data_IF_420479262070
#
_entry.id   IF_420479262070
#
_cell.length_a   1.000
_cell.length_b   1.000
_cell.length_c   1.000
_cell.angle_alpha   90.00
_cell.angle_beta   90.00
_cell.angle_gamma   90.00
#
_symmetry.space_group_name_H-M   'P 1'
#
loop_
_entity.id
_entity.type
_entity.pdbx_description
1 polymer ?
#
# COMPACT_ATOMS: atom_id res chain seq x y z
N UNK A 1 -1.56 -44.48 0.49
CA UNK A 1 -1.42 -43.71 -0.11
C UNK A 1 -0.44 -42.19 0.34
N UNK A 2 0.39 -42.33 -0.89
CA UNK A 2 1.65 -41.40 -0.70
C UNK A 2 1.23 -40.21 -0.72
N UNK A 3 -0.39 -38.99 0.04
CA UNK A 3 -0.48 -38.11 0.05
C UNK A 3 0.79 -36.78 1.12
N UNK A 4 1.62 -36.39 0.35
CA UNK A 4 1.49 -35.09 1.79
C UNK A 4 0.87 -34.38 1.64
N UNK A 5 0.65 -34.76 3.55
CA UNK A 5 -0.19 -33.92 4.28
C UNK A 5 0.33 -32.69 4.71
N UNK A 6 0.28 -31.44 3.73
CA UNK A 6 0.53 -30.30 5.29
C UNK A 6 -0.08 -30.19 6.04
N UNK A 7 0.18 -30.08 7.35
CA UNK A 7 -0.04 -29.67 8.56
C UNK A 7 0.37 -28.23 8.86
N UNK A 8 -0.56 -27.49 8.79
CA UNK A 8 -0.64 -26.04 8.94
C UNK A 8 -1.20 -26.02 9.91
N UNK A 9 -0.42 -25.82 11.79
CA UNK A 9 -0.99 -25.98 13.12
C UNK A 9 -0.40 -24.60 13.44
N UNK A 10 -0.37 -23.04 13.37
CA UNK A 10 0.41 -22.11 13.86
C UNK A 10 -0.22 -22.35 15.20
N UNK A 11 0.55 -22.75 16.01
CA UNK A 11 0.68 -22.71 17.90
C UNK A 11 0.99 -21.22 18.14
N UNK A 12 1.33 -19.58 17.75
CA UNK A 12 1.78 -19.06 18.07
C UNK A 12 -0.07 -18.13 17.90
N UNK A 13 0.09 -17.73 19.12
CA UNK A 13 -1.57 -17.29 19.45
C UNK A 13 -2.75 -18.17 19.19
N UNK A 14 -2.52 -19.58 19.01
CA UNK A 14 -3.28 -20.64 19.24
C UNK A 14 -4.55 -20.83 20.39
N UNK A 15 -5.17 -20.89 20.55
CA UNK A 15 -6.41 -20.49 21.42
C UNK A 15 -6.18 -20.29 23.05
N UNK A 16 -5.71 -19.15 22.82
CA UNK A 16 -5.60 -17.99 23.94
C UNK A 16 -6.78 -17.53 24.21
N UNK A 17 -7.29 -17.41 25.19
CA UNK A 17 -8.75 -16.76 25.75
C UNK A 17 -9.06 -15.32 25.37
N UNK A 18 -8.02 -14.48 25.63
CA UNK A 18 -7.76 -13.34 24.88
C UNK A 18 -8.09 -12.68 23.69
N UNK A 19 -7.38 -13.59 22.80
CA UNK A 19 -7.65 -13.31 21.80
C UNK A 19 -8.77 -14.23 20.84
N UNK A 20 -9.23 -15.36 21.38
CA UNK A 20 -10.45 -15.92 21.07
C UNK A 20 -11.89 -14.68 21.38
N UNK A 21 -11.58 -13.88 22.27
CA UNK A 21 -12.92 -12.62 23.10
C UNK A 21 -12.22 -11.53 21.73
N UNK A 22 -11.16 -11.34 21.58
CA UNK A 22 -11.37 -10.03 20.72
C UNK A 22 -11.73 -11.01 19.36
N UNK A 23 -11.36 -12.33 18.74
CA UNK A 23 -12.50 -12.69 17.62
C UNK A 23 -13.31 -12.42 17.71
N UNK A 24 -14.16 -13.36 18.42
CA UNK A 24 -15.30 -12.92 18.54
C UNK A 24 -16.44 -11.69 18.60
N UNK A 25 -15.93 -10.67 19.62
CA UNK A 25 -15.90 -9.06 19.11
C UNK A 25 -16.12 -8.26 17.78
N UNK A 26 -14.40 -9.40 17.69
CA UNK A 26 -14.53 -8.56 15.83
C UNK A 26 -15.28 -9.16 14.83
N UNK A 27 -15.91 -10.53 15.02
CA UNK A 27 -17.16 -10.64 14.30
C UNK A 27 -18.21 -10.25 14.60
N UNK A 28 -18.96 -9.94 15.68
CA UNK A 28 -19.95 -9.23 16.06
C UNK A 28 -19.83 -7.82 15.35
N UNK A 29 -18.75 -7.02 15.35
CA UNK A 29 -18.56 -5.96 15.03
C UNK A 29 -18.67 -5.66 13.20
N UNK A 30 -17.94 -6.69 12.92
CA UNK A 30 -18.20 -7.23 11.10
C UNK A 30 -19.62 -7.19 10.59
N UNK A 31 -20.58 -8.22 11.55
CA UNK A 31 -21.64 -8.36 11.55
C UNK A 31 -22.96 -7.21 11.66
N UNK A 32 -22.28 -6.00 12.07
CA UNK A 32 -23.09 -5.12 12.40
C UNK A 32 -22.68 -3.81 11.72
N UNK A 33 -22.02 -3.86 11.37
CA UNK A 33 -21.38 -3.10 10.33
C UNK A 33 -21.08 -3.34 9.23
N UNK A 34 -21.36 -2.28 7.98
CA UNK A 34 -21.00 -2.92 6.92
C UNK A 34 -18.91 -2.22 6.13
N UNK A 35 -18.21 -3.37 6.62
CA UNK A 35 -16.61 -3.23 6.54
C UNK A 35 -16.52 -3.34 5.49
N UNK A 36 -16.85 -4.53 4.82
CA UNK A 36 -16.39 -5.09 3.50
C UNK A 36 -16.51 -4.61 2.75
N UNK A 37 -17.96 -3.49 2.70
CA UNK A 37 -18.42 -2.78 1.86
C UNK A 37 -17.72 -1.62 1.49
N UNK A 38 -17.42 -0.83 2.90
CA UNK A 38 -16.68 0.12 3.44
C UNK A 38 -14.88 -0.01 2.57
N UNK A 39 -14.63 -0.94 2.96
CA UNK A 39 -13.14 -0.92 2.38
C UNK A 39 -12.88 -1.50 0.60
N UNK A 40 -13.81 -1.84 0.38
CA UNK A 40 -14.15 -1.86 -1.06
C UNK A 40 -14.23 -0.41 -1.79
N UNK A 41 -15.70 0.22 -0.95
CA UNK A 41 -15.41 1.60 -1.29
C UNK A 41 -14.02 2.68 -1.37
N UNK A 42 -13.59 2.32 0.23
CA UNK A 42 -12.67 3.58 0.24
C UNK A 42 -11.18 2.72 -1.17
N UNK A 43 -11.17 1.61 -0.73
CA UNK A 43 -10.04 1.41 -1.85
C UNK A 43 -10.12 2.31 -3.17
N UNK A 44 -10.99 1.25 -3.66
CA UNK A 44 -11.78 1.70 -5.11
C UNK A 44 -11.75 3.18 -5.61
N UNK A 45 -12.30 3.87 -4.47
CA UNK A 45 -11.96 6.03 -4.17
C UNK A 45 -10.53 6.15 -4.65
N UNK A 46 -9.48 5.24 -4.16
CA UNK A 46 -8.22 5.36 -3.97
C UNK A 46 -7.39 5.11 -5.42
N UNK A 47 -7.80 3.69 -5.58
CA UNK A 47 -7.33 3.60 -6.89
C UNK A 47 -7.64 4.80 -8.15
N UNK A 48 -9.03 4.89 -8.49
CA UNK A 48 -9.22 6.31 -9.25
C UNK A 48 -8.91 7.34 -9.31
N UNK A 49 -9.16 7.94 -7.86
CA UNK A 49 -8.67 9.61 -7.71
C UNK A 49 -7.14 9.34 -7.84
N UNK A 50 -6.23 8.15 -6.99
CA UNK A 50 -5.12 8.55 -7.33
C UNK A 50 -4.36 8.15 -8.82
N UNK A 51 -5.14 7.28 -9.47
CA UNK A 51 -4.77 7.27 -10.90
C UNK A 51 -4.67 8.33 -11.33
N UNK A 52 -6.23 9.03 -11.27
CA UNK A 52 -6.15 10.41 -11.93
C UNK A 52 -5.40 11.58 -11.67
N UNK A 53 -4.48 11.67 -10.79
CA UNK A 53 -3.98 12.42 -9.90
C UNK A 53 -2.22 12.12 -10.98
N UNK A 54 -1.93 10.79 -11.17
CA UNK A 54 -1.03 10.54 -11.96
C UNK A 54 -0.82 10.66 -13.05
N UNK A 55 -2.24 10.78 -14.01
CA UNK A 55 -2.33 11.31 -15.10
C UNK A 55 -2.21 12.47 -15.56
N UNK A 56 -3.00 13.39 -14.41
CA UNK A 56 -3.01 14.90 -14.41
C UNK A 56 -1.64 15.54 -14.30
N UNK A 57 -0.41 14.94 -13.43
CA UNK A 57 0.48 14.99 -13.60
C UNK A 57 1.53 14.85 -14.90
N UNK A 58 1.15 13.84 -15.22
CA UNK A 58 1.77 13.14 -16.34
C UNK A 58 2.55 12.13 -16.13
N UNK A 59 2.43 10.62 -15.08
CA UNK A 59 3.29 9.71 -15.03
C UNK A 59 2.98 8.97 -14.55
N UNK A 60 1.85 8.52 -15.23
CA UNK A 60 0.89 6.88 -15.05
C UNK A 60 1.27 6.25 -15.85
N UNK A 61 2.65 6.27 -16.69
CA UNK A 61 3.27 5.23 -17.70
C UNK A 61 4.43 4.97 -16.22
N UNK A 62 4.57 5.24 -15.37
CA UNK A 62 5.23 5.07 -14.45
C UNK A 62 5.43 5.08 -13.12
N UNK A 63 3.79 5.53 -12.66
CA UNK A 63 3.46 5.21 -11.38
C UNK A 63 1.51 5.21 -11.31
N UNK A 64 1.13 3.94 -10.59
CA UNK A 64 0.30 3.72 -10.64
C UNK A 64 -0.71 2.70 -9.51
N UNK A 65 -1.99 2.94 -9.25
CA UNK A 65 -2.73 1.70 -8.51
C UNK A 65 -3.21 1.24 -9.17
N UNK A 66 -3.50 -0.34 -9.26
CA UNK A 66 -4.12 -1.66 -9.44
C UNK A 66 -3.87 -2.54 -8.40
N UNK A 67 -4.34 -3.72 -8.52
CA UNK A 67 -5.29 -4.59 -7.66
C UNK A 67 -6.43 -4.68 -7.10
N UNK A 68 -7.12 -5.40 -6.26
CA UNK A 68 -8.32 -5.48 -5.74
C UNK A 68 -8.59 -4.60 -5.04
N UNK A 69 -9.45 -3.89 -5.32
CA UNK A 69 -9.95 -2.41 -4.57
C UNK A 69 -9.95 -2.65 -2.69
N UNK A 70 -10.43 -3.70 -2.08
CA UNK A 70 -9.86 -3.81 -0.76
C UNK A 70 -8.42 -4.21 -0.52
N UNK A 71 -7.64 -4.50 -0.97
CA UNK A 71 -6.14 -4.34 -1.06
C UNK A 71 -5.77 -4.10 -2.37
N UNK A 72 -5.49 -2.43 -2.92
CA UNK A 72 -4.79 -2.19 -3.76
C UNK A 72 -3.36 -2.06 -3.46
N UNK A 73 -2.48 -2.15 -4.69
CA UNK A 73 -1.17 -2.34 -4.35
C UNK A 73 -0.90 -1.02 -5.79
N UNK A 74 0.42 -0.48 -5.18
CA UNK A 74 1.16 0.48 -5.86
C UNK A 74 2.23 0.44 -6.75
N UNK A 75 2.71 0.80 -7.75
CA UNK A 75 3.72 0.21 -9.34
C UNK A 75 4.57 1.57 -9.02
N UNK A 76 6.05 1.06 -8.94
CA UNK A 76 6.41 2.06 -8.75
C UNK A 76 7.83 2.05 -9.96
N UNK A 77 7.77 2.67 -11.51
CA UNK A 77 8.40 1.96 -12.02
C UNK A 77 9.76 3.19 -12.46
N UNK A 78 10.87 2.67 -12.86
CA UNK A 78 11.63 4.02 -13.41
C UNK A 78 11.45 4.47 -15.21
N UNK A 79 12.36 5.41 -15.65
CA UNK A 79 12.46 5.82 -16.86
C UNK A 79 12.29 4.71 -17.82
N UNK A 80 12.87 3.52 -17.57
CA UNK A 80 12.74 2.56 -18.56
C UNK A 80 11.79 1.83 -18.24
N UNK A 81 10.64 1.98 -17.42
CA UNK A 81 9.32 1.39 -17.31
C UNK A 81 9.99 -0.56 -16.17
N UNK A 82 11.14 0.07 -15.94
CA UNK A 82 11.15 -1.28 -15.33
C UNK A 82 10.36 -0.91 -13.70
N UNK A 83 10.11 -1.93 -12.49
CA UNK A 83 10.22 -2.22 -11.48
C UNK A 83 11.10 -1.71 -10.70
N UNK A 84 11.20 -0.59 -9.83
CA UNK A 84 12.51 0.30 -9.23
C UNK A 84 12.24 0.58 -7.53
N UNK A 85 12.79 -0.37 -6.87
CA UNK A 85 13.48 0.01 -5.54
C UNK A 85 13.60 1.43 -5.62
N UNK A 86 14.55 2.04 -6.25
CA UNK A 86 14.79 3.52 -5.95
C UNK A 86 13.64 4.02 -6.13
N UNK A 87 12.90 4.29 -6.74
CA UNK A 87 11.51 5.13 -6.78
C UNK A 87 10.37 4.70 -6.46
N UNK A 88 10.20 3.43 -5.90
CA UNK A 88 9.65 3.04 -4.36
C UNK A 88 10.18 3.57 -2.68
N UNK A 89 11.50 3.42 -3.35
CA UNK A 89 12.17 4.80 -2.05
C UNK A 89 11.42 6.17 -1.60
N UNK A 90 11.53 6.37 -3.34
CA UNK A 90 11.38 8.30 -3.10
C UNK A 90 9.84 8.28 -3.05
N UNK A 91 9.29 7.16 -3.51
CA UNK A 91 7.67 7.29 -3.22
C UNK A 91 7.18 7.42 -1.39
N UNK A 92 7.79 6.58 -0.65
CA UNK A 92 7.72 6.29 0.33
C UNK A 92 8.46 7.81 1.37
N UNK A 93 9.60 8.07 0.88
CA UNK A 93 10.05 9.43 1.41
C UNK A 93 9.64 10.59 1.39
N UNK A 94 8.51 10.82 0.06
CA UNK A 94 8.06 11.57 0.04
C UNK A 94 6.27 11.62 0.52
N UNK A 95 5.68 10.55 0.87
CA UNK A 95 4.99 10.24 1.19
C UNK A 95 5.13 10.33 3.14
N UNK A 96 5.89 10.11 3.42
CA UNK A 96 6.13 10.57 4.60
C UNK A 96 6.40 12.01 5.06
N UNK A 97 7.02 12.96 4.20
CA UNK A 97 7.20 13.79 4.63
C UNK A 97 5.77 14.51 4.78
N UNK A 98 4.55 14.26 3.76
CA UNK A 98 3.46 14.60 3.98
C UNK A 98 2.94 13.60 5.01
N UNK A 99 3.15 13.08 6.11
CA UNK A 99 2.97 12.40 7.19
C UNK A 99 1.86 11.40 6.57
N UNK A 100 1.85 10.41 5.97
CA UNK A 100 1.53 9.73 5.12
C UNK A 100 2.65 8.22 4.99
N UNK A 101 2.37 7.00 6.34
CA UNK A 101 2.63 6.18 6.33
C UNK A 101 2.77 5.52 5.08
N UNK A 102 3.18 4.53 4.22
CA UNK A 102 2.53 3.78 3.29
C UNK A 102 3.28 2.64 2.62
N UNK A 103 3.78 1.89 3.72
CA UNK A 103 4.82 1.22 3.02
C UNK A 103 3.94 -0.45 2.49
N UNK A 104 2.88 -0.28 2.67
CA UNK A 104 2.06 -1.10 1.80
C UNK A 104 0.73 -0.75 2.18
N UNK A 105 -0.18 -0.86 0.95
CA UNK A 105 -2.16 -0.50 1.42
C UNK A 105 -2.75 -1.59 2.45
N UNK A 106 -2.90 -1.43 3.59
CA UNK A 106 -3.90 -1.91 4.39
C UNK A 106 -4.62 -1.11 4.60
N UNK A 107 -6.21 -1.28 3.98
CA UNK A 107 -7.75 -0.99 4.40
C UNK A 107 -8.51 -0.76 5.24
N UNK A 108 -8.55 -0.37 6.42
CA UNK A 108 -9.74 -0.29 7.51
C UNK A 108 -11.02 0.11 7.67
N UNK A 109 -11.82 -0.01 8.36
CA UNK A 109 -13.02 0.80 8.77
C UNK A 109 -12.65 2.19 9.41
N UNK A 110 -11.59 2.20 9.71
CA UNK A 110 -11.35 3.62 10.08
C UNK A 110 -10.92 4.47 9.50
N UNK A 111 -10.28 4.40 8.04
CA UNK A 111 -10.52 5.06 6.82
C UNK A 111 -11.35 5.89 6.45
N UNK A 112 -11.28 7.14 6.31
CA UNK A 112 -12.40 7.84 5.84
C UNK A 112 -11.90 8.77 4.84
N UNK A 113 -13.26 10.04 4.70
CA UNK A 113 -12.99 10.75 3.19
C UNK A 113 -11.88 11.89 3.83
N UNK A 114 -12.00 12.42 4.99
CA UNK A 114 -10.70 13.15 6.05
C UNK A 114 -9.48 12.65 5.31
N UNK A 115 -9.04 10.98 5.60
CA UNK A 115 -7.71 10.49 5.18
C UNK A 115 -7.81 10.07 4.27
N UNK A 116 -8.83 10.17 3.27
CA UNK A 116 -8.73 9.63 1.79
C UNK A 116 -7.65 11.27 1.33
N UNK A 117 -8.28 12.14 1.28
CA UNK A 117 -8.22 13.62 1.18
C UNK A 117 -6.88 14.20 1.08
N UNK A 118 -6.38 13.59 2.35
CA UNK A 118 -5.08 13.73 2.80
C UNK A 118 -4.21 12.89 1.97
N UNK A 119 -4.63 11.81 2.04
CA UNK A 119 -3.59 11.06 0.88
C UNK A 119 -3.66 11.32 -0.32
N UNK A 120 -4.10 11.46 -0.93
CA UNK A 120 -4.63 11.88 -2.58
C UNK A 120 -3.51 13.25 -2.39
N UNK A 121 -4.13 14.74 -1.54
CA UNK A 121 -2.82 16.05 -1.56
C UNK A 121 -1.75 15.28 -1.55
N UNK A 122 -1.03 14.21 -0.40
CA UNK A 122 0.48 13.60 -0.31
C UNK A 122 0.62 13.39 -1.51
N UNK A 123 -0.16 12.40 -2.17
CA UNK A 123 -0.19 11.63 -3.10
C UNK A 123 0.55 12.81 -4.11
N UNK A 124 -0.30 13.60 -4.79
CA UNK A 124 -0.12 14.91 -5.91
C UNK A 124 1.46 15.68 -5.69
N UNK A 125 1.56 16.04 -4.61
CA UNK A 125 2.74 16.32 -3.78
C UNK A 125 4.30 15.64 -4.46
N UNK A 126 4.09 14.03 -3.86
CA UNK A 126 5.27 13.24 -4.19
C UNK A 126 5.05 13.01 -6.04
N UNK A 127 4.26 13.01 -6.40
CA UNK A 127 4.29 13.12 -7.83
C UNK A 127 4.68 13.55 -9.05
N UNK A 128 4.93 15.12 -8.01
CA UNK A 128 5.64 16.27 -8.81
C UNK A 128 7.01 16.16 -8.53
N UNK A 129 7.17 15.51 -7.26
CA UNK A 129 9.14 15.44 -6.80
C UNK A 129 9.49 14.00 -8.15
N UNK A 130 8.42 12.95 -8.32
CA UNK A 130 8.69 12.31 -8.94
C UNK A 130 9.09 11.82 -10.35
N UNK A 131 7.64 12.94 -10.90
CA UNK A 131 8.15 13.40 -12.42
C UNK A 131 9.64 14.40 -12.73
N UNK A 132 9.64 14.97 -11.74
CA UNK A 132 11.32 15.67 -11.44
C UNK A 132 12.42 14.63 -11.38
N UNK A 133 12.62 13.57 -10.80
CA UNK A 133 13.44 12.69 -10.50
C UNK A 133 13.41 11.54 -11.86
N UNK A 134 12.15 11.13 -12.47
CA UNK A 134 12.15 11.19 -13.88
C UNK A 134 13.30 11.60 -14.99
N UNK A 135 13.17 13.22 -15.00
CA UNK A 135 13.92 13.61 -15.49
C UNK A 135 15.06 13.89 -15.62
N UNK A 136 15.42 14.45 -14.27
CA UNK A 136 15.98 14.67 -13.58
C UNK A 136 17.69 13.23 -13.07
N UNK A 137 17.22 12.45 -12.86
CA UNK A 137 17.83 11.70 -11.97
C UNK A 137 17.30 11.31 -10.37
N UNK A 138 17.29 10.38 -10.45
CA UNK A 138 16.33 10.18 -9.44
C UNK A 138 18.19 10.45 -7.80
N UNK A 139 18.84 9.84 -8.28
CA UNK A 139 19.75 9.84 -7.05
C UNK A 139 20.00 11.32 -6.10
N UNK A 140 19.20 12.36 -7.32
CA UNK A 140 18.91 14.11 -6.67
C UNK A 140 18.52 13.86 -5.51
N UNK A 141 17.38 13.17 -5.38
CA UNK A 141 16.18 13.20 -4.58
C UNK A 141 15.92 12.44 -3.54
N UNK A 142 16.71 11.07 -3.83
CA UNK A 142 16.39 10.50 -2.97
C UNK A 142 17.90 10.90 -1.79
N UNK A 143 17.27 11.03 -0.36
CA UNK A 143 17.73 11.32 0.93
C UNK A 143 18.71 10.34 1.53
N UNK A 144 18.08 8.78 2.09
CA UNK A 144 18.76 7.84 2.09
C UNK A 144 18.98 6.37 1.32
N UNK A 145 19.20 5.68 1.98
CA UNK A 145 19.07 4.38 1.17
C UNK A 145 18.45 3.86 0.36
N UNK A 146 18.30 3.01 -0.82
CA UNK A 146 17.14 2.36 -1.53
C UNK A 146 17.23 1.36 0.38
N UNK A 147 15.31 1.24 -0.35
CA UNK A 147 15.08 -0.15 0.13
C UNK A 147 15.73 -1.20 -0.31
N UNK A 148 15.36 -2.24 0.40
CA UNK A 148 16.23 -3.63 -0.09
C UNK A 148 14.93 -4.78 0.38
N UNK A 149 14.74 -5.58 -0.31
CA UNK A 149 13.60 -7.52 -0.01
C UNK A 149 14.64 -7.67 1.18
N UNK A 150 13.56 -7.93 1.81
CA UNK A 150 14.00 -8.43 4.02
C UNK A 150 13.67 -9.76 3.02
N UNK A 151 13.39 -10.42 1.85
CA UNK A 151 13.13 -12.21 2.08
C UNK A 151 14.73 -12.21 1.92
N UNK A 152 15.27 -13.35 2.38
CA UNK A 152 16.60 -13.98 2.83
C UNK A 152 16.67 -14.54 1.01
N UNK A 153 17.93 -14.28 0.41
CA UNK A 153 18.51 -14.99 -0.55
C UNK A 153 17.99 -17.02 -0.31
N UNK A 154 18.23 -17.15 0.33
CA UNK A 154 17.85 -18.99 0.97
C UNK A 154 16.98 -19.11 1.65
N UNK A 155 15.61 -19.66 1.19
CA UNK A 155 15.24 -20.37 2.48
C UNK A 155 15.00 -22.07 2.50
#
# INVERSE_FOLDING_TARGET
>A
NKEERVFLLSTTHGAEMNGLAAFIETIKFLKNNDVIKHNWNYGNQLIIEGNKIARKIGVNEFFYFSGIACSPIYNCLDSKKNHSLEFRTLFLQEMIKEKVLIPWISISYRHNQKTLKKTLLALEKTMIVYKKALKNGIKKYLKGHTIKPVFRKFN
#
